data_IF_695039941526
#
_entry.id   IF_695039941526
#
_cell.length_a   1.000
_cell.length_b   1.000
_cell.length_c   1.000
_cell.angle_alpha   90.00
_cell.angle_beta   90.00
_cell.angle_gamma   90.00
#
_symmetry.space_group_name_H-M   'P 1'
#
loop_
_entity.id
_entity.type
_entity.pdbx_description
1 polymer ?
#
# COMPACT_ATOMS: atom_id res chain seq x y z
N UNK A 1 -5.01 35.21 -13.85
CA UNK A 1 -5.77 34.98 -15.53
C UNK A 1 -5.09 34.95 -16.13
N UNK A 2 -5.33 33.49 -17.22
CA UNK A 2 -4.56 32.68 -17.93
C UNK A 2 -3.62 33.03 -19.08
N UNK A 3 -2.07 33.06 -19.23
CA UNK A 3 -1.82 33.18 -20.13
C UNK A 3 -0.93 32.19 -21.11
N UNK A 4 -2.10 31.20 -21.89
CA UNK A 4 -2.05 30.02 -22.79
C UNK A 4 -3.04 30.00 -23.83
N UNK A 5 -2.94 29.47 -24.69
CA UNK A 5 -3.29 29.16 -26.38
C UNK A 5 -3.39 27.57 -26.30
N UNK A 6 -4.60 26.91 -26.26
CA UNK A 6 -5.12 25.66 -26.70
C UNK A 6 -5.80 25.08 -27.87
N UNK A 7 -5.56 23.75 -28.59
CA UNK A 7 -6.14 23.48 -29.61
C UNK A 7 -7.29 23.02 -29.22
N UNK A 8 -8.65 22.60 -30.18
CA UNK A 8 -9.77 22.70 -29.61
C UNK A 8 -9.83 21.12 -29.99
N UNK A 9 -9.18 20.91 -31.53
CA UNK A 9 -9.49 19.73 -32.30
C UNK A 9 -8.66 19.59 -33.47
N UNK A 10 -8.61 18.32 -33.86
CA UNK A 10 -7.39 18.05 -35.14
C UNK A 10 -8.11 17.32 -36.07
N UNK A 11 -8.34 17.28 -36.98
CA UNK A 11 -9.29 16.70 -38.13
C UNK A 11 -7.91 16.67 -39.53
N UNK A 12 -8.68 15.85 -40.29
CA UNK A 12 -7.55 15.86 -41.21
C UNK A 12 -7.36 16.37 -42.09
N UNK A 13 -7.96 17.36 -42.24
CA UNK A 13 -7.27 19.19 -42.88
C UNK A 13 -7.11 20.08 -41.79
N UNK A 14 -6.36 20.16 -41.18
CA UNK A 14 -5.52 21.19 -39.82
C UNK A 14 -5.95 22.72 -39.93
N UNK A 15 -7.37 23.17 -39.52
CA UNK A 15 -7.30 24.25 -39.03
C UNK A 15 -7.15 24.44 -37.74
N UNK A 16 -6.27 25.58 -37.32
CA UNK A 16 -5.92 25.46 -35.88
C UNK A 16 -6.35 26.71 -35.47
N UNK A 17 -7.61 27.12 -34.76
CA UNK A 17 -7.59 28.16 -34.37
C UNK A 17 -7.24 28.65 -32.98
N UNK A 18 -6.69 29.62 -33.10
CA UNK A 18 -6.12 30.12 -31.19
C UNK A 18 -6.39 30.97 -31.13
N UNK A 19 -7.16 30.81 -29.87
CA UNK A 19 -7.79 31.89 -28.74
C UNK A 19 -7.54 32.67 -28.37
N UNK A 20 -6.81 33.67 -28.61
CA UNK A 20 -6.58 35.11 -27.87
C UNK A 20 -6.87 35.83 -26.96
N UNK A 21 -6.27 35.71 -25.67
CA UNK A 21 -6.83 36.37 -24.29
C UNK A 21 -7.44 37.88 -24.54
N UNK A 22 -8.02 38.12 -24.28
CA UNK A 22 -8.76 39.58 -24.01
C UNK A 22 -7.59 40.29 -23.70
N UNK A 23 -6.64 41.41 -24.53
CA UNK A 23 -6.00 42.65 -24.28
C UNK A 23 -4.63 41.96 -24.83
N UNK A 24 -4.43 40.98 -25.62
CA UNK A 24 -2.89 40.36 -25.90
C UNK A 24 -3.49 40.59 -27.94
N UNK A 25 -2.47 40.41 -28.45
CA UNK A 25 -2.49 40.51 -30.07
C UNK A 25 -1.16 39.66 -30.60
N UNK A 26 -1.97 38.18 -31.05
CA UNK A 26 -0.62 37.70 -32.20
C UNK A 26 -0.44 38.42 -33.05
N UNK A 27 1.05 38.51 -33.59
CA UNK A 27 0.98 39.12 -34.85
C UNK A 27 1.37 37.61 -35.66
N UNK A 28 0.39 37.69 -37.10
CA UNK A 28 0.30 36.77 -37.91
C UNK A 28 1.31 35.72 -37.88
N UNK A 29 0.67 34.46 -37.57
CA UNK A 29 1.53 33.34 -37.95
C UNK A 29 1.77 33.32 -39.55
N UNK A 30 3.00 33.12 -40.07
CA UNK A 30 2.95 33.13 -41.21
C UNK A 30 2.99 31.01 -41.98
N UNK A 31 2.74 31.19 -43.50
CA UNK A 31 2.96 29.65 -43.71
C UNK A 31 4.99 29.18 -43.64
N UNK A 32 4.90 28.38 -42.86
CA UNK A 32 6.41 28.53 -42.57
C UNK A 32 6.62 28.24 -41.04
N UNK A 33 6.14 28.90 -40.23
CA UNK A 33 6.63 29.06 -39.19
C UNK A 33 6.69 27.58 -38.24
N UNK A 34 7.39 27.85 -37.40
CA UNK A 34 7.01 26.19 -36.66
C UNK A 34 6.74 26.56 -34.95
N UNK A 35 5.37 25.54 -34.83
CA UNK A 35 4.73 26.11 -33.71
C UNK A 35 5.02 25.10 -33.06
N UNK A 36 5.73 25.19 -31.75
CA UNK A 36 5.93 24.19 -30.74
C UNK A 36 5.04 23.80 -29.58
N UNK A 37 4.47 22.75 -29.56
CA UNK A 37 3.98 22.44 -28.67
C UNK A 37 4.09 21.50 -27.82
N UNK A 38 4.36 21.93 -26.84
CA UNK A 38 4.90 21.24 -25.88
C UNK A 38 3.98 20.37 -24.60
N UNK A 39 3.21 19.37 -25.46
CA UNK A 39 3.13 18.06 -24.48
C UNK A 39 3.84 17.85 -23.37
N UNK A 40 3.19 17.68 -22.10
CA UNK A 40 4.25 17.13 -21.43
C UNK A 40 2.85 16.04 -20.87
N UNK A 41 3.81 15.31 -20.62
CA UNK A 41 3.08 13.39 -19.83
C UNK A 41 2.85 13.69 -18.47
N UNK A 42 2.69 14.62 -18.12
CA UNK A 42 2.63 14.72 -16.42
C UNK A 42 0.78 14.83 -16.67
N UNK A 43 0.54 13.64 -16.50
CA UNK A 43 -1.12 13.32 -15.83
C UNK A 43 -1.08 13.77 -14.50
N UNK A 44 -1.52 15.02 -14.10
CA UNK A 44 -2.33 14.83 -12.95
C UNK A 44 -2.93 16.58 -12.49
N UNK A 45 -2.54 17.46 -13.14
CA UNK A 45 -3.12 18.87 -12.82
C UNK A 45 -3.96 19.26 -13.97
N UNK A 46 -3.46 19.71 -14.98
CA UNK A 46 -3.86 20.00 -16.20
C UNK A 46 -4.40 19.02 -17.49
N UNK A 47 -5.18 18.23 -17.26
CA UNK A 47 -5.94 17.76 -18.22
C UNK A 47 -7.68 17.92 -17.91
N UNK A 48 -8.04 18.60 -18.77
CA UNK A 48 -9.42 18.68 -19.32
C UNK A 48 -10.65 19.00 -17.71
N UNK A 49 -11.50 19.73 -18.59
CA UNK A 49 -12.67 19.73 -17.79
C UNK A 49 -13.63 18.79 -18.13
N UNK A 50 -13.32 17.13 -18.07
CA UNK A 50 -13.74 16.37 -18.78
C UNK A 50 -13.60 15.04 -18.32
N UNK A 51 -12.33 15.24 -18.05
CA UNK A 51 -11.57 13.62 -17.12
C UNK A 51 -12.71 13.49 -16.11
N UNK A 52 -12.97 12.08 -16.15
CA UNK A 52 -14.32 11.66 -15.33
C UNK A 52 -15.37 12.26 -15.34
N UNK A 53 -15.92 12.88 -16.37
CA UNK A 53 -17.07 13.25 -16.27
C UNK A 53 -17.18 14.65 -15.03
N UNK A 54 -16.46 15.55 -14.86
CA UNK A 54 -16.02 16.62 -14.05
C UNK A 54 -15.26 16.12 -12.54
N UNK A 55 -15.29 14.67 -12.43
CA UNK A 55 -14.89 14.66 -10.83
C UNK A 55 -13.15 14.66 -10.95
N UNK A 56 -12.45 15.57 -10.65
CA UNK A 56 -11.08 15.91 -10.10
C UNK A 56 -10.71 14.66 -9.77
N UNK A 57 -9.60 14.46 -10.20
CA UNK A 57 -8.67 12.83 -9.61
C UNK A 57 -8.62 13.50 -7.60
N UNK A 58 -8.72 13.40 -7.63
CA UNK A 58 -8.99 13.41 -5.55
C UNK A 58 -7.49 13.64 -4.84
N UNK A 59 -6.44 12.98 -5.35
CA UNK A 59 -5.30 13.13 -4.74
C UNK A 59 -4.51 14.73 -5.21
N UNK A 60 -2.85 13.98 -4.73
CA UNK A 60 -1.81 15.20 -5.03
C UNK A 60 -0.97 14.55 -6.20
N UNK A 61 -1.17 15.40 -7.53
CA UNK A 61 -0.25 14.13 -8.58
C UNK A 61 1.70 14.37 -8.26
N UNK A 62 1.95 15.04 -7.94
CA UNK A 62 3.21 15.13 -7.60
C UNK A 62 3.98 14.90 -6.59
N UNK A 63 2.44 14.26 -5.22
CA UNK A 63 3.48 14.12 -4.01
C UNK A 63 4.13 12.73 -4.08
N UNK A 64 4.18 11.62 -5.19
CA UNK A 64 4.93 10.52 -4.99
C UNK A 64 5.97 10.27 -5.97
N UNK A 65 6.38 11.87 -7.39
CA UNK A 65 7.19 12.04 -7.88
C UNK A 65 8.87 11.77 -7.37
N UNK A 66 8.97 12.37 -6.46
CA UNK A 66 10.41 12.37 -5.81
C UNK A 66 10.49 11.55 -4.67
N UNK A 67 9.63 9.99 -4.10
CA UNK A 67 9.25 9.72 -3.12
C UNK A 67 9.43 8.36 -3.69
N UNK A 68 10.22 7.59 -2.72
CA UNK A 68 10.27 6.03 -2.63
C UNK A 68 9.54 5.70 -1.01
N UNK A 69 8.32 5.48 -1.47
CA UNK A 69 7.25 4.62 -0.72
C UNK A 69 7.14 3.71 -0.56
N UNK A 70 6.80 2.79 0.88
CA UNK A 70 6.24 1.88 0.98
C UNK A 70 5.08 1.62 1.86
N UNK A 71 4.25 0.76 2.30
CA UNK A 71 3.01 0.68 2.59
C UNK A 71 3.17 -0.79 3.70
N UNK A 72 2.16 -0.30 4.69
CA UNK A 72 2.25 -1.49 5.65
C UNK A 72 0.36 -1.71 6.08
N UNK A 73 0.00 -2.18 6.94
CA UNK A 73 -0.97 -2.29 7.42
C UNK A 73 -0.88 -3.10 9.16
N UNK A 74 -2.05 -2.60 9.71
CA UNK A 74 -2.27 -2.54 11.05
C UNK A 74 -3.98 -2.62 11.85
N UNK A 75 -4.22 -3.98 11.89
CA UNK A 75 -5.49 -4.35 12.55
C UNK A 75 -5.96 -3.10 14.22
N UNK A 76 -6.83 -2.73 14.21
CA UNK A 76 -7.87 -2.06 15.24
C UNK A 76 -8.67 -2.82 16.01
N UNK A 77 -8.40 -3.66 17.26
CA UNK A 77 -9.36 -4.37 17.61
C UNK A 77 -10.52 -3.17 18.58
N UNK A 78 -11.49 -3.92 18.85
CA UNK A 78 -12.70 -3.31 19.42
C UNK A 78 -12.22 -2.82 21.18
N UNK A 79 -11.25 -3.52 21.57
CA UNK A 79 -10.87 -3.22 23.11
C UNK A 79 -10.15 -1.68 22.66
N UNK A 80 -9.57 -1.30 21.58
CA UNK A 80 -8.98 -0.47 21.31
C UNK A 80 -7.35 -0.43 21.06
N UNK A 81 -7.11 -1.63 21.45
CA UNK A 81 -5.70 -1.92 21.60
C UNK A 81 -5.41 -2.36 19.28
N UNK A 82 -3.87 -2.26 19.14
CA UNK A 82 -3.24 -2.23 17.84
C UNK A 82 -2.70 -3.19 17.80
N UNK A 83 -2.98 -4.25 16.77
CA UNK A 83 -1.99 -5.21 16.79
C UNK A 83 -0.62 -4.92 16.04
N UNK A 84 0.47 -5.75 16.13
CA UNK A 84 1.50 -5.44 15.33
C UNK A 84 1.54 -5.09 13.92
N UNK A 85 2.94 -4.34 13.50
CA UNK A 85 2.34 -3.87 12.33
C UNK A 85 2.71 -5.05 10.91
N UNK A 86 1.71 -5.03 9.99
CA UNK A 86 2.50 -5.59 8.74
C UNK A 86 3.67 -5.69 7.89
N UNK A 87 4.84 -6.87 7.56
CA UNK A 87 5.85 -6.47 7.16
C UNK A 87 5.65 -5.32 6.00
N UNK A 88 6.60 -4.48 5.69
CA UNK A 88 6.35 -3.49 4.37
C UNK A 88 6.11 -3.92 2.83
N UNK A 89 5.41 -3.50 2.13
CA UNK A 89 5.57 -3.99 0.85
C UNK A 89 7.04 -3.46 0.00
N UNK A 90 7.15 -4.20 -0.65
CA UNK A 90 8.14 -3.17 -2.24
C UNK A 90 7.68 -1.89 -2.70
N UNK A 91 8.59 -0.98 -3.03
CA UNK A 91 8.73 -0.15 -3.04
C UNK A 91 7.88 0.23 -4.07
N UNK A 92 6.70 1.11 -3.99
CA UNK A 92 5.99 1.75 -5.28
C UNK A 92 6.21 2.38 -6.15
N UNK A 93 7.40 2.42 -6.60
CA UNK A 93 8.00 3.18 -7.50
C UNK A 93 8.10 2.50 -8.56
N UNK A 94 8.16 3.06 -9.72
CA UNK A 94 8.07 3.12 -11.53
C UNK A 94 8.81 3.77 -11.98
N UNK A 95 10.24 4.06 -12.77
CA UNK A 95 10.80 5.33 -13.00
C UNK A 95 9.56 5.89 -13.94
N UNK A 96 10.09 7.13 -14.56
CA UNK A 96 9.46 7.71 -15.70
C UNK A 96 10.66 6.96 -17.12
N UNK A 97 9.85 6.88 -18.33
CA UNK A 97 9.98 6.47 -19.12
C UNK A 97 11.30 4.74 -19.26
N UNK A 98 10.06 4.42 -18.18
CA UNK A 98 10.85 3.19 -17.98
C UNK A 98 12.37 2.71 -17.49
N UNK A 99 12.83 4.03 -17.06
CA UNK A 99 14.25 4.29 -16.83
C UNK A 99 15.48 3.74 -18.06
N UNK A 100 14.68 4.57 -19.64
CA UNK A 100 15.71 4.28 -20.76
C UNK A 100 16.12 5.60 -21.01
N UNK A 101 16.91 5.75 -21.09
CA UNK A 101 18.22 7.04 -21.79
C UNK A 101 17.35 7.30 -23.34
N UNK A 102 17.03 8.52 -23.42
CA UNK A 102 16.69 9.25 -24.29
C UNK A 102 17.85 10.18 -25.24
N UNK A 103 17.24 10.47 -26.24
CA UNK A 103 18.59 11.45 -27.13
C UNK A 103 19.04 12.92 -26.43
N UNK A 104 19.99 12.82 -26.21
CA UNK A 104 20.12 14.49 -25.83
C UNK A 104 19.94 14.42 -24.05
N UNK A 105 19.37 13.47 -23.10
CA UNK A 105 19.29 12.97 -21.98
C UNK A 105 20.75 12.72 -21.26
N UNK A 106 21.38 11.91 -21.64
CA UNK A 106 23.13 11.37 -21.23
C UNK A 106 24.03 13.17 -21.38
N UNK A 107 23.77 13.84 -22.32
CA UNK A 107 24.64 14.81 -21.73
C UNK A 107 23.76 16.16 -21.16
N UNK A 108 22.36 15.67 -20.64
CA UNK A 108 21.70 16.81 -19.96
C UNK A 108 22.16 16.35 -18.26
N UNK A 109 22.25 14.77 -18.46
CA UNK A 109 22.50 14.40 -16.90
C UNK A 109 23.98 14.41 -16.23
N UNK A 110 24.72 14.43 -17.44
CA UNK A 110 26.62 14.13 -17.57
C UNK A 110 27.14 15.87 -16.95
N UNK A 111 26.10 16.92 -17.45
CA UNK A 111 26.10 18.55 -16.92
C UNK A 111 25.60 18.63 -15.47
N UNK A 112 24.42 18.26 -15.31
CA UNK A 112 23.40 18.79 -14.01
C UNK A 112 23.45 17.69 -12.82
N UNK A 113 24.24 16.31 -13.51
CA UNK A 113 24.16 14.95 -12.57
C UNK A 113 22.95 14.80 -11.60
N UNK A 114 21.80 15.07 -12.41
CA UNK A 114 20.14 14.96 -12.42
C UNK A 114 19.80 14.15 -13.69
N UNK A 115 19.09 12.60 -13.02
CA UNK A 115 18.29 12.04 -13.88
C UNK A 115 16.50 11.58 -13.76
N UNK A 116 16.28 12.70 -14.62
CA UNK A 116 14.91 13.33 -15.06
C UNK A 116 14.06 11.84 -14.94
N UNK A 117 14.51 10.92 -15.48
CA UNK A 117 13.75 9.66 -15.83
C UNK A 117 13.57 8.85 -14.25
N UNK A 118 14.58 9.15 -13.26
CA UNK A 118 14.47 8.00 -12.09
C UNK A 118 13.73 9.26 -11.26
N UNK A 119 12.34 10.33 -11.74
CA UNK A 119 11.21 10.03 -10.90
C UNK A 119 10.24 8.79 -11.03
N UNK A 120 9.15 8.84 -10.39
CA UNK A 120 8.23 8.04 -9.93
C UNK A 120 7.14 8.42 -10.93
N UNK A 121 7.25 7.40 -11.50
CA UNK A 121 5.91 7.48 -12.78
C UNK A 121 4.32 6.66 -12.33
N UNK A 122 4.43 6.52 -10.46
CA UNK A 122 2.67 5.91 -9.98
C UNK A 122 2.22 6.73 -9.17
N UNK A 123 1.18 6.52 -9.44
CA UNK A 123 -0.21 7.71 -8.43
C UNK A 123 -1.13 7.03 -8.23
N UNK A 124 -1.46 5.81 -8.57
CA UNK A 124 -2.01 5.10 -8.03
C UNK A 124 -1.59 3.40 -8.07
N UNK A 125 -1.89 3.26 -6.32
CA UNK A 125 -1.45 1.33 -6.11
C UNK A 125 -2.62 1.23 -5.85
N UNK A 126 -3.13 -0.05 -6.01
CA UNK A 126 -3.93 -1.09 -5.06
C UNK A 126 -3.14 -2.02 -4.26
N UNK A 127 -3.14 -1.60 -2.87
CA UNK A 127 -3.04 -2.80 -1.81
C UNK A 127 -3.76 -3.46 -1.27
N UNK A 128 -3.56 -4.82 -2.01
CA UNK A 128 -4.34 -6.32 -1.34
C UNK A 128 -3.82 -6.40 0.57
N UNK A 129 -5.38 -6.40 0.89
CA UNK A 129 -4.49 -6.48 2.40
C UNK A 129 -5.67 -8.31 2.56
N UNK A 130 -4.67 -9.00 2.84
CA UNK A 130 -4.87 -10.46 3.17
C UNK A 130 -6.11 -9.99 4.80
N UNK A 131 -7.01 -10.71 4.82
CA UNK A 131 -7.89 -10.75 6.20
C UNK A 131 -7.28 -12.12 6.65
N UNK A 132 -7.85 -12.30 8.22
CA UNK A 132 -7.76 -13.55 8.83
C UNK A 132 -9.13 -14.53 8.36
N UNK A 133 -10.08 -13.73 7.72
CA UNK A 133 -11.32 -14.66 7.60
C UNK A 133 -12.07 -13.82 6.40
N UNK A 134 -12.88 -14.30 6.21
CA UNK A 134 -13.98 -13.56 5.53
C UNK A 134 -15.15 -12.22 5.53
N UNK A 135 -14.93 -11.10 4.98
CA UNK A 135 -14.97 -9.79 5.28
C UNK A 135 -16.36 -10.10 6.60
N UNK A 136 -17.14 -10.51 6.52
CA UNK A 136 -18.01 -10.69 7.31
C UNK A 136 -18.00 -10.96 8.58
N UNK A 137 -17.22 -12.29 8.39
CA UNK A 137 -16.57 -12.41 10.31
C UNK A 137 -15.54 -11.43 11.28
N UNK A 138 -15.33 -10.47 10.19
CA UNK A 138 -13.56 -10.02 10.72
C UNK A 138 -14.20 -8.79 12.12
N UNK A 139 -15.51 -8.01 11.71
CA UNK A 139 -16.03 -6.85 12.49
C UNK A 139 -16.14 -6.78 13.99
N UNK A 140 -16.82 -6.28 14.42
CA UNK A 140 -17.05 -5.96 16.23
C UNK A 140 -18.48 -6.79 16.61
N UNK A 141 -19.32 -7.47 15.67
CA UNK A 141 -20.34 -8.10 15.68
C UNK A 141 -20.43 -9.06 16.87
N UNK A 142 -21.35 -9.33 17.70
CA UNK A 142 -21.14 -10.22 18.33
C UNK A 142 -20.78 -11.82 18.09
N UNK A 143 -21.58 -12.32 16.58
CA UNK A 143 -21.04 -13.06 15.67
C UNK A 143 -19.77 -13.44 15.19
N UNK A 144 -18.73 -12.21 14.96
CA UNK A 144 -17.80 -12.07 14.33
C UNK A 144 -16.55 -12.69 15.18
N UNK A 145 -15.59 -13.39 14.63
CA UNK A 145 -14.82 -13.84 15.24
C UNK A 145 -13.39 -13.13 15.49
N UNK A 146 -12.98 -12.48 14.98
CA UNK A 146 -11.50 -11.55 15.06
C UNK A 146 -12.06 -9.78 15.33
N UNK A 147 -13.28 -9.73 16.23
CA UNK A 147 -13.16 -8.22 16.75
C UNK A 147 -12.17 -7.34 16.13
N UNK A 148 -12.32 -7.36 15.01
CA UNK A 148 -11.69 -6.34 14.38
C UNK A 148 -12.37 -4.69 13.82
N UNK A 149 -11.87 -3.89 14.76
CA UNK A 149 -12.84 -2.27 14.71
C UNK A 149 -12.30 -1.65 13.17
N UNK A 150 -11.12 -1.48 13.31
CA UNK A 150 -10.93 -0.74 12.04
C UNK A 150 -9.30 -1.23 11.13
N UNK A 151 -8.76 -0.77 10.15
CA UNK A 151 -7.75 -1.18 9.29
C UNK A 151 -6.64 0.11 8.91
N UNK A 152 -5.76 0.25 10.20
CA UNK A 152 -4.84 1.28 9.78
C UNK A 152 -4.13 1.23 8.92
N UNK A 153 -4.33 2.13 7.55
CA UNK A 153 -2.82 1.54 6.36
C UNK A 153 -1.73 3.07 7.01
N UNK A 154 -0.60 2.27 6.59
CA UNK A 154 0.59 2.71 7.16
C UNK A 154 1.42 3.23 5.87
N UNK A 155 2.14 4.14 6.17
CA UNK A 155 3.30 4.56 4.87
C UNK A 155 4.40 4.99 5.65
N UNK A 156 5.65 4.85 4.76
CA UNK A 156 6.89 4.97 5.22
C UNK A 156 7.69 5.17 4.25
N UNK A 157 8.61 6.57 4.37
CA UNK A 157 9.27 7.12 2.96
C UNK A 157 10.83 6.29 3.34
N UNK A 158 11.68 5.87 2.07
CA UNK A 158 13.09 5.33 2.45
C UNK A 158 14.01 6.21 3.13
N UNK A 159 13.37 7.56 3.14
CA UNK A 159 14.82 8.40 3.58
C UNK A 159 13.93 8.50 5.24
N UNK A 160 13.12 8.46 5.54
CA UNK A 160 13.13 8.51 7.18
C UNK A 160 12.49 7.47 7.99
N UNK A 161 13.05 7.58 9.21
CA UNK A 161 12.81 6.75 9.93
C UNK A 161 11.65 6.27 10.51
N UNK A 162 10.54 7.59 10.33
CA UNK A 162 9.23 7.76 10.64
C UNK A 162 8.07 6.90 10.13
N UNK A 163 7.32 5.92 10.88
CA UNK A 163 6.37 5.75 10.11
C UNK A 163 5.03 6.01 10.46
N UNK A 164 3.74 6.58 9.46
CA UNK A 164 3.05 7.40 9.28
C UNK A 164 1.75 6.47 9.38
N UNK A 165 0.41 7.30 9.61
CA UNK A 165 -1.16 7.06 9.33
C UNK A 165 -1.36 7.41 7.83
N UNK A 166 -1.90 6.66 6.93
CA UNK A 166 -2.72 7.34 5.34
C UNK A 166 -3.77 7.10 5.68
N UNK A 167 -4.33 6.17 6.44
CA UNK A 167 -6.03 6.15 6.25
C UNK A 167 -6.60 5.43 7.56
N UNK A 168 -7.43 5.21 8.01
CA UNK A 168 -8.28 4.69 9.07
C UNK A 168 -9.67 4.04 8.25
N UNK A 169 -9.40 2.51 7.81
CA UNK A 169 -10.63 2.26 7.41
C UNK A 169 -11.47 1.12 8.42
N UNK A 170 -12.69 1.75 8.64
CA UNK A 170 -13.93 1.47 9.46
C UNK A 170 -14.20 0.36 9.37
N UNK A 171 -14.82 0.25 7.92
CA UNK A 171 -15.73 -0.72 6.94
C UNK A 171 -14.97 -1.35 5.98
N UNK A 172 -14.92 -2.99 6.58
CA UNK A 172 -13.79 -4.00 5.90
C UNK A 172 -15.05 -4.37 5.02
N UNK A 173 -16.10 -4.34 4.65
CA UNK A 173 -17.02 -4.99 3.94
C UNK A 173 -18.01 -5.86 4.35
N UNK A 174 -18.82 -6.54 4.33
CA UNK A 174 -19.74 -7.85 4.18
C UNK A 174 -19.68 -8.86 3.68
N UNK A 175 -18.61 -9.08 2.62
CA UNK A 175 -18.69 -10.43 2.34
C UNK A 175 -18.20 -11.60 2.69
N UNK A 176 -19.01 -13.17 2.09
CA UNK A 176 -19.48 -13.85 2.56
C UNK A 176 -18.09 -14.91 2.19
N UNK A 177 -17.61 -14.82 0.78
CA UNK A 177 -16.29 -15.30 -0.29
C UNK A 177 -15.22 -14.71 -0.31
N UNK A 178 -15.25 -13.24 0.37
CA UNK A 178 -13.83 -12.56 -0.13
C UNK A 178 -12.88 -12.43 1.41
N UNK A 179 -11.58 -13.13 1.43
CA UNK A 179 -10.93 -12.83 2.31
C UNK A 179 -9.97 -11.95 2.14
N UNK A 180 -10.20 -11.00 0.99
CA UNK A 180 -8.97 -9.83 0.81
C UNK A 180 -9.71 -8.85 1.55
N UNK A 181 -9.19 -7.30 1.46
CA UNK A 181 -9.51 -6.16 1.29
C UNK A 181 -8.65 -5.25 0.18
N UNK A 182 -9.17 -4.56 -0.54
CA UNK A 182 -8.75 -3.33 -1.67
C UNK A 182 -8.75 -2.24 -1.39
N UNK A 183 -7.62 -1.86 -0.89
CA UNK A 183 -7.33 -0.41 -0.74
C UNK A 183 -6.91 0.15 -2.10
N UNK A 184 -7.52 1.29 -2.82
CA UNK A 184 -7.08 1.85 -3.77
C UNK A 184 -6.45 3.38 -3.40
N UNK A 185 -5.20 3.36 -3.43
CA UNK A 185 -4.34 4.51 -2.85
C UNK A 185 -4.37 5.51 -4.13
N UNK A 186 -4.69 6.81 -4.00
CA UNK A 186 -4.25 8.00 -4.58
C UNK A 186 -3.34 9.40 -4.22
N UNK A 187 -1.85 8.92 -4.09
CA UNK A 187 -1.17 9.37 -3.86
C UNK A 187 -1.86 10.77 -2.87
N UNK A 188 -2.62 10.09 -2.08
CA UNK A 188 -2.71 11.11 -0.52
C UNK A 188 -1.81 11.40 0.59
N UNK A 189 -1.50 12.06 0.64
CA UNK A 189 -0.86 13.22 2.43
C UNK A 189 -1.02 12.09 3.19
N UNK A 190 -0.15 11.65 4.62
CA UNK A 190 -0.43 10.61 5.27
C UNK A 190 -0.81 11.83 6.32
N UNK A 191 -1.63 11.87 7.47
CA UNK A 191 -2.28 12.50 8.22
C UNK A 191 -1.68 12.79 9.94
N UNK A 192 -1.08 11.75 10.25
CA UNK A 192 -0.90 11.38 11.65
C UNK A 192 0.83 10.39 11.44
N UNK A 193 1.52 10.72 12.41
CA UNK A 193 3.05 10.11 12.71
C UNK A 193 2.98 9.18 14.13
N UNK A 194 3.34 7.85 13.77
CA UNK A 194 3.20 6.95 15.21
C UNK A 194 4.08 7.28 15.71
N UNK A 195 3.43 7.14 17.10
CA UNK A 195 5.11 7.55 18.17
C UNK A 195 5.76 6.54 18.33
N UNK A 196 7.41 6.01 18.71
CA UNK A 196 8.09 5.31 18.74
C UNK A 196 7.86 3.88 19.73
N UNK A 197 6.84 3.50 20.58
CA UNK A 197 6.49 3.05 21.11
C UNK A 197 5.68 1.76 20.38
N UNK A 198 4.70 2.58 19.09
CA UNK A 198 3.90 1.44 19.21
C UNK A 198 5.11 0.50 17.62
N UNK A 199 6.29 1.92 17.06
CA UNK A 199 6.87 0.95 15.80
C UNK A 199 7.97 -0.40 16.64
N UNK A 200 8.23 -0.38 17.43
CA UNK A 200 9.23 -1.56 18.33
C UNK A 200 8.65 -2.43 18.57
N UNK A 201 7.31 -3.04 18.71
CA UNK A 201 6.58 -4.05 19.42
C UNK A 201 7.10 -5.05 18.39
N UNK A 202 7.82 -6.44 18.95
CA UNK A 202 8.23 -7.48 17.96
C UNK A 202 7.48 -8.86 18.52
N UNK A 203 6.38 -8.96 19.05
CA UNK A 203 5.45 -9.46 19.40
C UNK A 203 4.74 -9.06 20.53
N UNK A 204 4.04 -9.71 20.50
CA UNK A 204 2.61 -9.61 21.70
C UNK A 204 2.13 -11.77 22.42
N UNK A 205 3.48 -11.76 23.61
CA UNK A 205 2.82 -13.27 24.27
C UNK A 205 1.73 -13.83 25.00
N UNK A 206 0.54 -13.66 24.74
CA UNK A 206 -0.35 -13.68 25.57
C UNK A 206 -0.90 -14.85 25.41
N UNK A 207 -1.76 -15.60 26.59
CA UNK A 207 -2.13 -17.05 26.90
C UNK A 207 -2.97 -17.13 26.15
N UNK A 208 -3.67 -18.30 25.27
CA UNK A 208 -4.81 -18.21 24.62
C UNK A 208 -6.33 -18.22 24.97
N UNK A 209 -6.45 -19.12 26.74
CA UNK A 209 -7.47 -18.76 27.84
C UNK A 209 -6.80 -17.63 29.14
N UNK A 210 -7.17 -17.10 30.20
CA UNK A 210 -6.55 -16.67 31.44
C UNK A 210 -8.36 -16.33 32.10
N UNK A 211 -8.43 -16.75 33.49
CA UNK A 211 -9.43 -16.31 34.50
C UNK A 211 -8.78 -15.31 35.27
N UNK A 212 -7.35 -15.02 35.56
CA UNK A 212 -6.82 -13.90 36.17
C UNK A 212 -6.03 -13.38 35.55
N UNK A 213 -5.76 -11.98 35.35
CA UNK A 213 -4.76 -11.26 35.11
C UNK A 213 -4.61 -10.27 35.48
N UNK A 214 -3.14 -10.15 36.52
CA UNK A 214 -2.83 -8.98 37.19
C UNK A 214 -1.60 -8.33 36.83
N UNK A 215 -1.56 -6.80 37.20
CA UNK A 215 0.09 -5.95 36.72
C UNK A 215 0.36 -5.91 37.97
N UNK A 216 1.92 -6.03 38.24
CA UNK A 216 2.34 -5.75 39.16
C UNK A 216 3.92 -5.04 38.50
N UNK A 217 3.89 -4.01 38.83
CA UNK A 217 5.11 -2.81 38.04
C UNK A 217 4.94 -3.41 37.02
N UNK A 218 6.70 -3.48 36.32
CA UNK A 218 6.76 -3.57 34.49
C UNK A 218 6.23 -5.46 34.01
N UNK A 219 5.78 -6.20 35.01
CA UNK A 219 5.06 -7.45 34.76
C UNK A 219 3.87 -7.72 34.39
N UNK A 220 3.14 -8.15 33.58
CA UNK A 220 2.09 -9.10 33.56
C UNK A 220 1.98 -10.46 33.51
N UNK A 221 0.69 -10.36 35.21
CA UNK A 221 0.99 -11.64 35.51
C UNK A 221 -0.52 -12.00 35.02
N UNK A 222 -0.25 -13.88 34.54
CA UNK A 222 -1.60 -14.55 34.19
C UNK A 222 -2.02 -15.65 35.24
N UNK A 223 -2.93 -15.97 35.86
CA UNK A 223 -3.56 -16.97 37.00
C UNK A 223 -4.61 -17.89 35.81
N UNK A 224 -4.41 -19.24 36.70
CA UNK A 224 -4.96 -20.03 35.74
C UNK A 224 -5.65 -20.06 34.13
N UNK A 225 -3.98 -20.27 33.50
CA UNK A 225 -4.08 -20.25 31.89
C UNK A 225 -3.79 -21.48 31.11
N UNK A 226 -4.56 -20.80 29.90
CA UNK A 226 -4.15 -21.97 29.10
C UNK A 226 -2.92 -21.60 27.68
N UNK A 227 -1.69 -21.69 27.56
CA UNK A 227 -0.94 -21.18 26.79
C UNK A 227 -0.81 -21.82 25.67
N UNK A 228 -1.20 -22.90 25.16
CA UNK A 228 -1.26 -23.85 24.06
C UNK A 228 -2.90 -24.09 23.75
N UNK A 229 -2.83 -24.21 22.56
CA UNK A 229 -4.59 -25.21 21.71
C UNK A 229 -3.83 -26.56 22.17
N UNK A 230 -5.00 -27.69 22.23
CA UNK A 230 -5.05 -28.91 22.30
C UNK A 230 -5.16 -29.35 20.67
N UNK A 231 -4.35 -30.19 20.39
CA UNK A 231 -4.23 -30.92 19.19
C UNK A 231 -5.26 -31.34 18.81
N UNK A 232 -5.79 -30.84 17.43
CA UNK A 232 -7.15 -31.66 16.86
C UNK A 232 -7.40 -33.02 16.99
N UNK A 233 -8.54 -33.54 17.29
CA UNK A 233 -9.42 -34.49 17.60
C UNK A 233 -9.24 -35.92 16.50
N UNK A 234 -8.84 -34.82 15.35
CA UNK A 234 -8.96 -35.72 14.07
C UNK A 234 -7.20 -36.29 13.86
N UNK A 235 -6.49 -35.76 14.30
CA UNK A 235 -5.09 -35.73 14.37
C UNK A 235 -4.19 -36.87 15.24
N UNK A 236 -4.66 -38.01 15.03
CA UNK A 236 -4.05 -39.03 16.22
C UNK A 236 -2.25 -39.49 15.12
N UNK A 237 -1.47 -39.05 16.31
CA UNK A 237 -0.34 -38.94 16.31
C UNK A 237 0.66 -40.23 17.97
N UNK A 238 1.67 -40.45 17.24
CA UNK A 238 2.19 -41.40 18.50
C UNK A 238 3.50 -40.88 18.91
N UNK A 239 3.53 -39.85 19.88
CA UNK A 239 4.72 -39.66 20.17
C UNK A 239 5.28 -40.73 20.59
N UNK A 240 7.13 -41.51 20.13
CA UNK A 240 7.61 -42.19 20.72
C UNK A 240 9.10 -41.61 21.25
N UNK A 241 9.74 -42.12 22.17
CA UNK A 241 10.81 -41.61 22.35
C UNK A 241 12.10 -42.64 22.26
N UNK A 242 13.03 -42.65 21.39
CA UNK A 242 13.97 -43.51 20.88
C UNK A 242 15.41 -42.48 21.14
N UNK A 243 16.17 -44.10 21.10
CA UNK A 243 17.82 -43.85 21.38
C UNK A 243 17.89 -43.11 20.04
N UNK A 244 18.60 -41.89 19.61
CA UNK A 244 19.28 -41.31 18.51
C UNK A 244 20.21 -42.72 17.59
N UNK A 245 19.58 -43.25 16.33
CA UNK A 245 20.29 -44.09 16.27
C UNK A 245 21.29 -43.12 15.34
N UNK A 246 22.87 -43.96 15.64
CA UNK A 246 24.26 -43.14 15.39
C UNK A 246 24.58 -43.91 14.04
N UNK A 247 23.99 -45.04 13.62
CA UNK A 247 24.18 -45.82 12.68
C UNK A 247 23.65 -45.24 11.39
N UNK A 248 24.74 -44.65 10.16
CA UNK A 248 24.31 -44.75 9.18
C UNK A 248 23.79 -45.52 8.13
N UNK A 249 22.42 -45.89 8.29
CA UNK A 249 21.82 -46.64 7.31
C UNK A 249 20.52 -45.74 7.13
N UNK A 250 20.20 -45.31 6.22
CA UNK A 250 19.70 -44.22 5.60
C UNK A 250 17.94 -43.90 6.03
N UNK A 251 17.84 -43.00 6.64
CA UNK A 251 16.58 -42.82 6.79
C UNK A 251 15.35 -42.30 6.32
N UNK A 252 14.73 -43.07 5.72
CA UNK A 252 13.62 -42.47 5.15
C UNK A 252 12.48 -41.83 6.12
N UNK A 253 12.49 -40.75 6.52
CA UNK A 253 11.34 -39.83 8.02
C UNK A 253 9.92 -40.36 7.11
N UNK A 254 9.79 -40.94 6.77
CA UNK A 254 8.18 -41.02 6.84
C UNK A 254 7.24 -40.91 8.18
N UNK A 255 6.77 -40.13 8.51
CA UNK A 255 5.46 -40.39 9.20
C UNK A 255 4.18 -41.12 8.47
N UNK A 256 4.00 -42.34 8.85
CA UNK A 256 2.55 -43.12 8.79
C UNK A 256 1.47 -42.28 8.97
N UNK A 257 0.74 -41.49 8.39
CA UNK A 257 -0.56 -40.91 8.83
C UNK A 257 -1.77 -42.55 8.43
N UNK A 258 -2.38 -42.94 9.81
CA UNK A 258 -3.16 -43.92 9.34
C UNK A 258 -4.21 -43.57 8.80
N UNK A 259 -4.54 -43.53 7.61
CA UNK A 259 -6.01 -43.53 6.99
C UNK A 259 -6.94 -44.65 7.25
N UNK A 260 -7.94 -44.48 8.33
CA UNK A 260 -8.78 -45.45 8.31
C UNK A 260 -10.04 -45.13 7.12
N UNK A 261 -10.18 -46.32 6.96
CA UNK A 261 -11.71 -46.02 5.43
C UNK A 261 -12.70 -46.91 6.38
#
# INVERSE_FOLDING_TARGET
PEDYVYVLSIPSETTVELKVPIGHTISNVASGDTIYFFSTTMTGEDITLDFNGGVAWPGDPNFLEDKFVRFSYRFRFDDGEYSIMAPFTQIGFIPKQKGYFLEGQENAAFRSTILEFMENGVQNIKLKIPLPDVQKNIGVDVSSTYKIAAIDILYKESDGIAVKVLDTINSIGTSQTSNEYIYDYQSRKPFKTLPQDQIVRVYDKVPVKALGQAVSGNRVIYGNFLDKYTSPQLLDYRVGVSNKNTASLGFDNWRKLKTVF
#
